data_IF_308460808425
#
_entry.id   IF_308460808425
#
_cell.length_a   1.000
_cell.length_b   1.000
_cell.length_c   1.000
_cell.angle_alpha   90.00
_cell.angle_beta   90.00
_cell.angle_gamma   90.00
#
_symmetry.space_group_name_H-M   'P 1'
#
loop_
_entity.id
_entity.type
_entity.pdbx_description
1 polymer ?
#
# COMPACT_ATOMS: atom_id res chain seq x y z
N UNK A 1 -20.39 -24.37 39.39
CA UNK A 1 -19.19 -25.81 38.66
C UNK A 1 -20.61 -26.18 38.37
N UNK A 2 -20.44 -26.15 36.49
CA UNK A 2 -21.11 -27.04 36.01
C UNK A 2 -20.61 -27.55 34.58
N UNK A 3 -20.23 -28.56 34.09
CA UNK A 3 -19.55 -29.24 32.98
C UNK A 3 -20.86 -29.33 31.35
N UNK A 4 -20.63 -28.37 30.53
CA UNK A 4 -20.92 -29.12 29.16
C UNK A 4 -20.25 -30.34 28.75
N UNK A 5 -20.52 -31.66 28.26
CA UNK A 5 -19.64 -32.62 27.53
C UNK A 5 -19.83 -32.19 25.92
N UNK A 6 -18.79 -32.65 25.31
CA UNK A 6 -18.87 -33.21 23.95
C UNK A 6 -19.93 -33.46 23.00
N UNK A 7 -19.80 -32.79 21.55
CA UNK A 7 -20.02 -33.69 20.24
C UNK A 7 -19.19 -33.49 19.15
N UNK A 8 -18.65 -34.41 18.47
CA UNK A 8 -17.98 -34.43 17.18
C UNK A 8 -19.27 -34.66 16.17
N UNK A 9 -19.08 -34.23 14.94
CA UNK A 9 -19.90 -34.78 13.95
C UNK A 9 -19.26 -33.79 12.20
N UNK A 10 -18.30 -35.08 11.72
CA UNK A 10 -17.81 -34.67 10.23
C UNK A 10 -19.21 -35.10 9.16
N UNK A 11 -19.17 -34.65 7.84
CA UNK A 11 -19.38 -35.25 6.69
C UNK A 11 -18.99 -34.23 5.84
N UNK A 12 -18.04 -34.42 4.78
CA UNK A 12 -17.78 -34.86 3.52
C UNK A 12 -18.62 -34.04 2.02
N UNK A 13 -17.85 -33.45 1.26
CA UNK A 13 -18.09 -33.50 0.13
C UNK A 13 -18.76 -34.45 -0.50
N UNK A 14 -19.53 -34.24 -2.30
CA UNK A 14 -19.47 -34.56 -3.46
C UNK A 14 -19.30 -33.88 -4.69
N UNK A 15 -18.44 -34.82 -5.56
CA UNK A 15 -18.08 -34.56 -6.57
C UNK A 15 -18.83 -35.21 -7.89
N UNK A 16 -19.04 -34.43 -8.87
CA UNK A 16 -19.67 -34.92 -10.59
C UNK A 16 -18.52 -34.28 -11.75
N UNK A 17 -18.89 -34.69 -12.52
CA UNK A 17 -17.70 -34.77 -13.55
C UNK A 17 -18.19 -34.33 -15.16
N UNK A 18 -17.75 -33.49 -16.06
CA UNK A 18 -18.09 -33.32 -17.43
C UNK A 18 -17.13 -33.16 -18.38
N UNK A 19 -16.94 -33.90 -19.56
CA UNK A 19 -15.57 -34.18 -20.44
C UNK A 19 -16.08 -33.59 -21.72
N UNK A 20 -15.30 -32.48 -22.40
CA UNK A 20 -15.47 -32.58 -23.70
C UNK A 20 -14.47 -31.77 -24.15
N UNK A 21 -13.09 -32.53 -24.70
CA UNK A 21 -12.73 -32.30 -26.54
C UNK A 21 -12.33 -31.23 -27.11
N UNK A 22 -10.75 -31.23 -27.65
CA UNK A 22 -9.74 -30.17 -27.99
C UNK A 22 -10.93 -30.57 -29.85
N UNK A 23 -11.00 -29.53 -30.33
CA UNK A 23 -9.56 -29.48 -31.85
C UNK A 23 -9.38 -27.93 -31.92
N UNK A 24 -8.01 -28.36 -32.71
CA UNK A 24 -7.09 -27.37 -32.75
C UNK A 24 -7.83 -25.54 -33.83
N UNK A 25 -6.54 -24.49 -33.66
CA UNK A 25 -6.42 -24.00 -34.93
C UNK A 25 -7.63 -23.08 -34.82
N UNK A 26 -7.75 -21.74 -34.73
CA UNK A 26 -7.79 -20.45 -35.83
C UNK A 26 -6.90 -19.00 -35.47
N UNK A 27 -5.98 -18.95 -35.78
CA UNK A 27 -4.81 -17.53 -36.25
C UNK A 27 -5.81 -16.36 -35.53
N UNK A 28 -4.71 -15.34 -35.60
CA UNK A 28 -4.65 -13.59 -35.54
C UNK A 28 -5.89 -13.51 -34.20
N UNK A 29 -5.24 -12.30 -33.89
CA UNK A 29 -4.58 -11.14 -33.32
C UNK A 29 -3.62 -10.89 -32.69
N UNK A 30 -2.56 -10.79 -32.50
CA UNK A 30 -1.68 -9.95 -31.88
C UNK A 30 -2.15 -8.67 -31.22
N UNK A 31 -2.15 -8.57 -29.63
CA UNK A 31 -2.27 -7.51 -28.40
C UNK A 31 -1.01 -7.54 -28.20
N UNK A 32 -0.03 -6.94 -28.64
CA UNK A 32 1.51 -6.57 -28.79
C UNK A 32 1.11 -5.17 -27.60
N UNK A 33 0.57 -5.42 -26.18
CA UNK A 33 0.27 -3.79 -25.32
C UNK A 33 0.02 -4.24 -24.10
N UNK A 34 0.05 -5.46 -23.68
CA UNK A 34 -0.82 -5.17 -22.16
C UNK A 34 0.50 -5.56 -21.39
N UNK A 35 1.18 -6.27 -21.42
CA UNK A 35 2.65 -6.72 -20.89
C UNK A 35 3.56 -5.91 -20.33
N UNK A 36 3.39 -4.62 -21.15
CA UNK A 36 4.44 -3.11 -21.04
C UNK A 36 3.44 -2.40 -19.94
N UNK A 37 1.88 -1.98 -19.90
CA UNK A 37 0.86 -1.55 -18.90
C UNK A 37 1.20 -2.37 -17.48
N UNK A 38 1.38 -3.67 -17.65
CA UNK A 38 1.30 -4.66 -16.55
C UNK A 38 2.43 -4.29 -15.84
N UNK A 39 4.07 -4.47 -16.30
CA UNK A 39 5.31 -4.56 -15.99
C UNK A 39 5.58 -2.79 -15.23
N UNK A 40 4.71 -1.74 -15.54
CA UNK A 40 4.76 -0.06 -15.24
C UNK A 40 4.58 -0.52 -13.40
N UNK A 41 3.06 -1.48 -13.11
CA UNK A 41 2.74 -1.75 -11.93
C UNK A 41 3.66 -2.99 -11.23
N UNK A 42 4.84 -3.01 -11.35
CA UNK A 42 6.07 -3.40 -10.51
C UNK A 42 6.17 -2.51 -9.60
N UNK A 43 4.80 -2.56 -8.77
CA UNK A 43 4.46 -2.24 -7.18
C UNK A 43 5.87 -2.25 -6.58
N UNK A 44 6.19 -0.81 -6.30
CA UNK A 44 7.33 -0.40 -5.70
C UNK A 44 7.48 -1.20 -4.82
N UNK A 45 7.74 -2.55 -4.43
CA UNK A 45 8.08 -3.59 -3.22
C UNK A 45 8.98 -2.81 -2.01
N UNK A 46 8.63 -1.35 -2.16
CA UNK A 46 9.43 -0.80 -1.59
C UNK A 46 7.84 0.51 -0.43
N UNK A 47 8.90 0.60 0.88
CA UNK A 47 8.22 1.63 1.50
C UNK A 47 8.50 2.95 1.00
N UNK A 48 7.22 3.75 0.96
CA UNK A 48 7.19 5.13 0.39
C UNK A 48 7.02 6.02 1.45
N UNK A 49 7.67 6.85 1.47
CA UNK A 49 7.60 7.92 2.66
C UNK A 49 7.62 9.29 2.38
N UNK A 50 6.32 10.46 2.44
CA UNK A 50 6.10 11.19 1.76
C UNK A 50 6.25 12.66 2.75
N UNK A 51 6.63 13.84 2.49
CA UNK A 51 6.23 14.97 3.53
C UNK A 51 5.16 15.40 3.09
N UNK A 52 3.73 16.15 3.67
CA UNK A 52 2.73 16.87 3.95
C UNK A 52 2.72 17.52 2.69
N UNK A 53 3.77 18.26 2.19
CA UNK A 53 3.75 19.50 1.56
C UNK A 53 3.95 18.73 -0.42
N UNK A 54 4.52 17.43 0.07
CA UNK A 54 4.21 16.87 -1.97
C UNK A 54 5.93 17.29 -2.06
N UNK A 55 6.68 17.87 -1.76
CA UNK A 55 8.22 17.99 -2.40
C UNK A 55 8.89 16.98 -2.32
N UNK A 56 9.04 16.54 -1.58
CA UNK A 56 10.06 14.71 -1.18
C UNK A 56 9.48 13.63 -1.19
N UNK A 57 9.64 12.41 -1.70
CA UNK A 57 9.39 11.04 -1.29
C UNK A 57 10.61 10.72 -1.08
N UNK A 58 10.72 9.47 -0.71
CA UNK A 58 11.93 8.35 0.03
C UNK A 58 11.14 7.34 0.13
N UNK A 59 12.30 6.41 -0.63
CA UNK A 59 12.19 5.25 -0.76
C UNK A 59 13.31 4.13 -0.35
N UNK A 60 12.95 3.41 0.78
CA UNK A 60 13.04 2.36 1.15
C UNK A 60 12.91 0.73 0.73
N UNK A 61 13.98 -0.11 0.25
CA UNK A 61 13.51 -1.31 0.17
C UNK A 61 13.83 -2.28 1.04
N UNK A 62 13.78 -2.29 2.45
CA UNK A 62 13.75 -3.06 4.01
C UNK A 62 13.04 -2.83 4.71
N UNK A 63 12.19 -3.34 5.53
CA UNK A 63 11.35 -3.21 6.51
C UNK A 63 12.15 -2.10 7.53
N UNK A 64 11.76 -1.06 8.22
CA UNK A 64 12.33 0.02 8.75
C UNK A 64 11.57 0.38 9.54
N UNK A 65 12.12 0.47 11.44
CA UNK A 65 10.83 1.04 12.21
C UNK A 65 10.70 2.49 12.15
N UNK A 66 9.45 2.55 12.33
CA UNK A 66 8.83 4.31 12.43
C UNK A 66 9.84 5.00 12.98
N UNK A 67 9.70 4.40 14.14
CA UNK A 67 11.73 5.63 15.02
C UNK A 67 12.63 6.36 14.29
N UNK A 68 13.17 5.10 13.20
CA UNK A 68 13.96 5.30 12.44
C UNK A 68 14.05 6.59 11.67
N UNK A 69 12.89 6.69 11.14
CA UNK A 69 12.25 7.62 10.28
C UNK A 69 12.01 9.03 10.14
N UNK A 70 11.32 8.49 11.81
CA UNK A 70 10.70 10.30 12.72
C UNK A 70 12.51 10.75 13.20
N UNK A 71 13.61 9.81 13.74
CA UNK A 71 14.35 10.49 14.19
C UNK A 71 15.26 11.65 13.44
N UNK A 72 14.88 11.41 11.87
CA UNK A 72 15.71 11.78 10.59
C UNK A 72 14.89 13.58 10.63
N UNK A 73 13.88 13.15 11.45
CA UNK A 73 12.86 14.67 11.29
C UNK A 73 12.05 15.09 12.23
N UNK A 74 12.26 15.39 13.17
CA UNK A 74 12.32 15.72 14.46
C UNK A 74 11.05 16.98 14.85
N UNK A 75 10.33 16.45 15.44
CA UNK A 75 8.91 17.26 15.64
C UNK A 75 7.89 16.68 14.84
N UNK A 76 7.96 15.67 13.68
CA UNK A 76 7.03 15.04 12.91
C UNK A 76 6.66 13.33 13.26
N UNK A 77 5.48 13.06 13.27
CA UNK A 77 5.30 11.71 12.80
C UNK A 77 4.88 11.01 11.86
N UNK A 78 4.40 9.61 11.86
CA UNK A 78 4.14 8.71 10.78
C UNK A 78 3.16 8.34 10.74
N UNK A 79 2.33 8.79 9.67
CA UNK A 79 0.81 7.95 9.11
C UNK A 79 1.18 7.44 8.14
N UNK A 80 -0.04 6.04 8.10
CA UNK A 80 -0.11 5.20 6.88
C UNK A 80 -1.04 5.73 6.26
N UNK A 81 -1.16 6.23 4.76
CA UNK A 81 -2.49 6.71 3.96
C UNK A 81 -3.19 6.15 4.05
N UNK A 82 -3.43 4.36 4.50
CA UNK A 82 -4.76 3.88 4.09
C UNK A 82 -5.30 3.54 5.85
N UNK A 83 -4.97 4.43 6.52
CA UNK A 83 -5.60 5.09 7.65
C UNK A 83 -6.19 6.00 7.94
N UNK A 84 -5.93 6.79 7.08
CA UNK A 84 -6.51 8.47 6.56
C UNK A 84 -8.19 8.30 6.50
N UNK A 85 -8.85 8.48 7.69
CA UNK A 85 -10.76 9.23 7.19
C UNK A 85 -10.55 10.47 7.44
N UNK A 86 -11.58 11.21 6.47
CA UNK A 86 -12.40 12.42 7.14
C UNK A 86 -13.11 12.44 8.28
N UNK A 87 -12.86 13.68 8.84
CA UNK A 87 -13.39 14.07 10.05
C UNK A 87 -12.23 13.31 11.50
N UNK A 88 -11.65 12.32 11.03
CA UNK A 88 -10.57 12.15 12.14
C UNK A 88 -9.29 12.60 12.39
N UNK A 89 -8.27 12.87 13.31
CA UNK A 89 -7.20 13.00 13.74
C UNK A 89 -6.41 11.63 12.76
N UNK A 90 -5.16 12.23 12.25
CA UNK A 90 -3.93 11.47 11.81
C UNK A 90 -3.49 10.44 12.69
N UNK A 91 -4.18 9.07 12.50
CA UNK A 91 -3.48 7.81 12.96
C UNK A 91 -1.90 7.72 13.23
N UNK A 92 -0.94 8.13 13.92
CA UNK A 92 0.35 8.02 14.62
C UNK A 92 0.75 6.31 13.94
N UNK A 93 1.01 6.00 13.75
CA UNK A 93 2.28 4.39 13.12
C UNK A 93 3.35 4.92 14.55
N UNK A 94 3.26 3.63 15.38
CA UNK A 94 3.90 3.12 16.78
C UNK A 94 5.22 3.27 16.04
N UNK A 95 5.93 3.98 17.12
CA UNK A 95 7.72 3.92 17.03
C UNK A 95 8.34 3.06 16.56
N UNK A 96 7.42 1.55 16.90
CA UNK A 96 8.59 0.40 17.27
C UNK A 96 7.85 -0.58 16.44
N UNK A 97 7.17 0.25 15.28
CA UNK A 97 6.27 -0.98 14.35
C UNK A 97 7.34 -0.80 12.75
N UNK A 98 7.40 -1.84 12.37
CA UNK A 98 8.40 -2.04 11.40
C UNK A 98 7.44 -1.03 10.17
N UNK A 99 7.69 -0.31 9.44
CA UNK A 99 6.83 0.47 8.13
C UNK A 99 7.22 -1.11 6.98
N UNK A 100 5.71 -0.98 6.34
CA UNK A 100 5.64 -2.05 5.34
C UNK A 100 5.57 -1.51 4.06
N UNK A 101 6.40 -2.63 2.88
CA UNK A 101 6.45 -2.25 1.82
C UNK A 101 4.86 -2.40 0.78
N UNK A 102 5.08 -1.44 0.26
CA UNK A 102 3.88 -1.61 -0.92
C UNK A 102 2.92 0.01 -0.47
N UNK A 103 3.41 0.16 0.55
CA UNK A 103 2.66 1.27 1.39
C UNK A 103 3.10 2.74 1.38
N UNK A 104 2.00 3.70 1.18
CA UNK A 104 2.93 4.63 1.80
C UNK A 104 2.42 5.68 2.91
N UNK A 105 3.56 6.43 3.56
CA UNK A 105 3.93 6.76 4.46
C UNK A 105 3.69 8.36 4.39
N UNK A 106 2.70 9.03 5.47
CA UNK A 106 3.10 10.43 5.60
C UNK A 106 3.93 11.09 6.89
N UNK A 107 5.00 11.72 6.44
CA UNK A 107 5.31 12.48 7.30
C UNK A 107 4.59 14.00 8.11
N UNK A 108 3.87 14.19 9.57
CA UNK A 108 2.78 15.08 10.05
C UNK A 108 3.51 15.25 10.46
N UNK A 109 3.64 16.90 11.10
CA UNK A 109 3.94 17.44 11.73
C UNK A 109 3.17 17.65 13.34
N UNK A 110 3.62 17.61 14.53
CA UNK A 110 2.90 16.93 15.38
C UNK A 110 2.03 18.29 15.66
N UNK A 111 2.45 19.22 15.06
CA UNK A 111 1.02 20.65 15.27
C UNK A 111 -0.23 20.34 14.80
N UNK A 112 0.19 19.13 13.76
CA UNK A 112 -1.52 18.94 13.07
C UNK A 112 -2.02 17.26 13.56
N UNK A 113 -1.10 16.99 14.71
CA UNK A 113 -1.57 15.40 15.24
C UNK A 113 -2.96 15.45 15.81
N UNK A 114 -3.94 16.72 16.27
CA UNK A 114 -4.97 17.14 16.85
C UNK A 114 -5.98 17.72 15.29
N UNK A 115 -5.78 17.90 15.25
CA UNK A 115 -6.50 18.33 13.81
C UNK A 115 -7.36 17.25 13.17
N UNK A 116 -8.42 17.30 13.15
CA UNK A 116 -9.41 16.64 12.22
C UNK A 116 -9.14 16.81 10.72
N UNK A 117 -8.76 15.62 10.22
CA UNK A 117 -8.38 15.35 8.47
C UNK A 117 -9.68 16.20 7.78
N UNK A 118 -9.98 17.12 6.82
CA UNK A 118 -10.89 17.79 5.87
C UNK A 118 -10.96 16.92 4.66
N UNK A 119 -11.45 16.56 4.10
CA UNK A 119 -11.68 15.88 2.54
C UNK A 119 -10.76 16.36 1.64
N UNK A 120 -10.64 18.22 1.76
CA UNK A 120 -10.10 18.84 0.76
C UNK A 120 -8.50 18.39 0.90
N UNK A 121 -8.07 18.63 2.35
CA UNK A 121 -6.66 17.83 3.06
C UNK A 121 -6.10 16.54 2.24
N UNK A 122 -7.45 15.64 2.13
CA UNK A 122 -6.76 14.51 2.18
C UNK A 122 -6.87 14.12 0.81
N UNK A 123 -7.90 14.94 -0.07
CA UNK A 123 -7.61 15.25 -1.62
C UNK A 123 -6.35 15.54 -2.48
N UNK A 124 -5.72 16.83 -1.37
CA UNK A 124 -4.57 16.99 -1.75
C UNK A 124 -3.40 16.40 -1.55
N UNK A 125 -3.13 15.43 -0.51
CA UNK A 125 -2.27 14.71 -0.17
C UNK A 125 -2.15 13.37 -0.91
N UNK A 126 -3.22 12.93 -1.60
CA UNK A 126 -3.76 12.18 -2.66
C UNK A 126 -2.87 12.43 -4.24
N UNK A 127 -3.24 13.54 -4.29
CA UNK A 127 -2.83 14.56 -5.52
C UNK A 127 -1.25 14.56 -5.52
N UNK A 128 -0.45 14.92 -4.55
CA UNK A 128 1.28 15.08 -4.33
C UNK A 128 1.55 13.88 -4.32
N UNK A 129 0.58 12.92 -3.60
CA UNK A 129 1.37 11.46 -3.64
C UNK A 129 1.43 11.15 -4.51
N UNK A 130 0.58 11.23 -5.86
CA UNK A 130 0.72 10.52 -6.85
C UNK A 130 1.12 11.34 -7.96
N UNK A 131 1.88 12.70 -7.78
CA UNK A 131 2.80 13.54 -8.74
C UNK A 131 3.94 12.92 -8.16
N UNK A 132 4.11 12.72 -7.01
CA UNK A 132 5.37 12.65 -6.76
C UNK A 132 6.27 11.09 -6.74
N UNK A 133 5.28 10.08 -6.50
CA UNK A 133 5.45 8.88 -6.77
C UNK A 133 5.85 8.76 -8.64
N UNK A 134 5.04 9.59 -9.61
CA UNK A 134 5.39 9.72 -11.02
C UNK A 134 6.43 10.07 -10.95
N UNK A 135 7.00 11.11 -10.41
CA UNK A 135 8.56 11.85 -10.23
C UNK A 135 10.09 10.91 -9.97
N UNK A 136 9.12 9.70 -8.95
CA UNK A 136 10.30 8.98 -8.49
C UNK A 136 10.41 7.45 -9.36
N UNK A 137 9.80 7.90 -10.15
CA UNK A 137 9.33 6.44 -11.11
C UNK A 137 10.50 6.64 -12.52
N UNK A 138 10.23 8.27 -12.59
CA UNK A 138 11.02 8.61 -14.14
C UNK A 138 12.54 8.62 -13.50
N UNK A 139 13.03 9.00 -12.45
CA UNK A 139 14.19 8.80 -11.95
C UNK A 139 14.77 7.39 -12.06
N UNK A 140 14.02 6.42 -11.68
CA UNK A 140 14.84 5.05 -12.05
C UNK A 140 15.10 4.29 -13.53
N UNK A 141 14.28 5.53 -14.13
CA UNK A 141 14.51 4.69 -15.74
C UNK A 141 15.96 5.30 -16.01
N UNK A 142 16.94 6.20 -15.53
CA UNK A 142 18.00 6.94 -15.97
C UNK A 142 18.91 6.03 -15.73
N UNK A 143 19.14 5.10 -14.05
CA UNK A 143 19.96 4.63 -13.66
C UNK A 143 20.70 3.22 -14.32
N UNK A 144 20.28 3.11 -15.89
CA UNK A 144 20.77 1.85 -16.24
C UNK A 144 22.15 2.03 -16.98
#
# INVERSE_FOLDING_TARGET
MGACASSHSHSKFPTTPSKTKAPSSSSLTASKSRDAVFESFRRPSSIMVMDMEGKGIKEYHRPIPASHVVSETPGCFLCNSESLHVGTCMPRVPDDEDLLPGRIYFLVPASKSREPLTLPLLCDLAVKAGSALAAATTNSVQRR
#
